data_IF_866492657221
#
_entry.id   IF_866492657221
#
_cell.length_a   1.000
_cell.length_b   1.000
_cell.length_c   1.000
_cell.angle_alpha   90.00
_cell.angle_beta   90.00
_cell.angle_gamma   90.00
#
_symmetry.space_group_name_H-M   'P 1'
#
loop_
_entity.id
_entity.type
_entity.pdbx_description
1 polymer ?
#
# COMPACT_ATOMS: atom_id res chain seq x y z
N UNK A 1 16.92 5.11 -3.09
CA UNK A 1 15.23 4.73 -3.53
C UNK A 1 14.64 5.67 -2.01
N UNK A 2 14.93 5.54 -1.08
CA UNK A 2 13.81 5.62 -0.26
C UNK A 2 13.88 6.93 0.64
N UNK A 3 15.03 7.48 0.21
CA UNK A 3 15.05 9.33 0.50
C UNK A 3 13.86 9.51 -0.59
N UNK A 4 14.11 9.76 -1.57
CA UNK A 4 13.48 10.21 -2.58
C UNK A 4 11.67 9.64 -2.41
N UNK A 5 11.49 9.06 -2.03
CA UNK A 5 10.45 7.82 -1.75
C UNK A 5 9.61 8.75 -0.18
N UNK A 6 10.34 9.34 0.54
CA UNK A 6 10.09 10.36 1.76
C UNK A 6 10.00 11.25 1.44
N UNK A 7 10.35 12.25 0.53
CA UNK A 7 10.48 13.59 -0.15
C UNK A 7 9.19 13.33 -1.07
N UNK A 8 8.80 12.32 -1.72
CA UNK A 8 7.47 12.82 -2.70
C UNK A 8 6.56 12.56 -1.81
N UNK A 9 6.76 11.87 -0.14
CA UNK A 9 5.77 12.00 0.32
C UNK A 9 5.16 13.21 1.35
N UNK A 10 6.23 14.03 1.66
CA UNK A 10 6.05 15.12 2.13
C UNK A 10 5.84 16.63 1.28
N UNK A 11 6.48 16.25 0.07
CA UNK A 11 6.08 16.97 -1.38
C UNK A 11 4.65 16.86 -1.87
N UNK A 12 3.85 15.89 -1.56
CA UNK A 12 2.74 15.28 -1.82
C UNK A 12 1.42 15.85 -0.59
N UNK A 13 1.98 15.78 0.51
CA UNK A 13 1.41 16.39 1.63
C UNK A 13 1.34 17.74 1.78
N UNK A 14 2.43 18.52 1.40
CA UNK A 14 2.69 19.99 1.06
C UNK A 14 1.56 20.49 -0.23
N UNK A 15 1.49 19.78 -1.47
CA UNK A 15 0.51 20.30 -2.24
C UNK A 15 -0.78 20.64 -2.05
N UNK A 16 -1.08 18.99 -1.78
CA UNK A 16 -2.06 18.60 -1.32
C UNK A 16 -2.72 19.70 -0.15
N UNK A 17 -2.08 19.92 0.73
CA UNK A 17 -2.48 21.19 1.62
C UNK A 17 -2.47 22.48 1.25
N UNK A 18 -2.09 22.85 0.33
CA UNK A 18 -1.89 24.06 -0.25
C UNK A 18 -2.96 23.97 -1.42
N UNK A 19 -3.22 23.19 -2.06
CA UNK A 19 -4.24 23.48 -3.24
C UNK A 19 -5.78 23.14 -2.09
N UNK A 20 -5.80 22.29 -1.42
CA UNK A 20 -7.00 22.24 0.10
C UNK A 20 -7.21 23.77 0.31
N UNK A 21 -6.18 24.67 0.99
CA UNK A 21 -6.05 25.72 1.74
C UNK A 21 -6.82 27.02 0.67
N UNK A 22 -6.17 26.94 -1.14
CA UNK A 22 -6.24 27.92 -1.63
C UNK A 22 -7.85 27.35 -2.13
N UNK A 23 -8.37 26.58 -2.76
CA UNK A 23 -9.53 25.73 -2.60
C UNK A 23 -10.75 26.16 -1.26
N UNK A 24 -10.81 26.62 -0.48
CA UNK A 24 -10.91 26.82 0.66
C UNK A 24 -11.15 28.65 0.81
N UNK A 25 -10.03 29.11 0.42
CA UNK A 25 -9.59 30.79 0.57
C UNK A 25 -10.37 31.41 -0.70
N UNK A 26 -9.89 30.83 -1.56
CA UNK A 26 -9.74 32.00 -3.12
C UNK A 26 -10.95 31.25 -4.27
N UNK A 27 -12.09 32.10 -4.82
CA UNK A 27 -13.05 31.78 -5.61
C UNK A 27 -12.61 32.36 -7.02
N UNK A 28 -11.63 32.25 -7.39
CA UNK A 28 -11.41 33.14 -8.68
C UNK A 28 -11.04 32.36 -9.92
N UNK A 29 -11.28 32.75 -11.11
CA UNK A 29 -10.85 31.37 -12.09
C UNK A 29 -9.37 31.66 -11.91
N UNK A 30 -8.46 32.27 -12.04
CA UNK A 30 -6.76 32.56 -11.96
C UNK A 30 -6.73 31.76 -10.89
N UNK A 31 -7.06 31.70 -9.62
CA UNK A 31 -6.33 30.72 -8.54
C UNK A 31 -6.86 29.30 -8.55
N UNK A 32 -8.16 28.87 -9.25
CA UNK A 32 -8.29 27.27 -9.46
C UNK A 32 -7.27 26.75 -10.84
N UNK A 33 -7.04 27.99 -11.74
CA UNK A 33 -5.59 26.98 -12.16
C UNK A 33 -4.32 26.55 -11.42
N UNK A 34 -4.40 27.18 -9.82
CA UNK A 34 -3.01 27.20 -8.97
C UNK A 34 -3.44 26.26 -8.41
N UNK A 35 -4.78 25.97 -7.91
CA UNK A 35 -5.41 24.90 -7.11
C UNK A 35 -5.15 23.20 -8.05
N UNK A 36 -5.71 23.25 -9.03
CA UNK A 36 -5.30 22.56 -10.44
C UNK A 36 -4.23 22.17 -10.59
N UNK A 37 -2.86 22.86 -10.21
CA UNK A 37 -1.28 22.97 -10.65
C UNK A 37 -1.34 22.08 -9.16
N UNK A 38 -1.45 22.60 -8.18
CA UNK A 38 -0.82 21.94 -6.91
C UNK A 38 -1.45 20.51 -6.89
N UNK A 39 -2.66 20.58 -7.14
CA UNK A 39 -3.16 18.75 -6.73
C UNK A 39 -2.42 17.84 -8.22
N UNK A 40 -2.38 18.50 -9.15
CA UNK A 40 -0.97 18.03 -10.43
C UNK A 40 0.16 17.58 -9.70
N UNK A 41 1.02 18.29 -9.20
CA UNK A 41 1.81 18.60 -8.45
C UNK A 41 2.06 17.67 -7.38
N UNK A 42 0.91 17.26 -7.05
CA UNK A 42 0.57 16.40 -5.83
C UNK A 42 0.81 15.20 -6.32
N UNK A 43 -0.26 14.71 -7.46
CA UNK A 43 0.02 13.57 -8.18
C UNK A 43 1.13 13.20 -8.97
N UNK A 44 1.99 13.86 -9.29
CA UNK A 44 3.29 13.86 -9.99
C UNK A 44 4.38 12.89 -8.68
N UNK A 45 4.41 13.65 -7.51
CA UNK A 45 4.80 13.37 -6.70
C UNK A 45 4.28 11.77 -6.21
N UNK A 46 3.03 12.04 -5.58
CA UNK A 46 2.12 10.44 -4.99
C UNK A 46 0.98 9.95 -6.21
N UNK A 47 0.94 9.08 -6.37
CA UNK A 47 -0.33 8.63 -6.89
C UNK A 47 -1.42 8.19 -5.34
N UNK A 48 -1.26 8.75 -4.78
CA UNK A 48 -1.76 8.24 -3.52
C UNK A 48 -2.70 9.48 -3.16
N UNK A 49 -1.84 10.72 -3.67
CA UNK A 49 -2.46 11.88 -3.48
C UNK A 49 -4.13 12.22 -4.24
N UNK A 50 -4.83 11.04 -4.44
CA UNK A 50 -5.74 11.09 -5.93
C UNK A 50 -6.71 11.23 -4.60
N UNK A 51 -6.62 10.94 -3.51
CA UNK A 51 -7.39 11.05 -1.88
C UNK A 51 -8.03 12.84 -2.09
N UNK A 52 -7.37 13.74 -2.47
CA UNK A 52 -7.59 15.02 -2.51
C UNK A 52 -9.22 15.04 -3.31
N UNK A 53 -9.22 14.19 -4.31
CA UNK A 53 -10.72 13.78 -4.67
C UNK A 53 -12.15 13.68 -3.78
N UNK A 54 -12.03 12.89 -2.99
CA UNK A 54 -13.10 12.91 -1.56
C UNK A 54 -12.71 13.98 -0.94
N UNK A 55 -11.60 14.25 -0.70
CA UNK A 55 -11.70 15.23 0.41
C UNK A 55 -12.01 16.85 0.11
N UNK A 56 -12.13 17.23 -1.28
CA UNK A 56 -12.72 18.53 -1.80
C UNK A 56 -14.11 18.16 -2.03
N UNK A 57 -14.97 17.46 -2.40
CA UNK A 57 -15.89 16.82 -2.27
C UNK A 57 -16.68 17.31 -1.02
N UNK A 58 -16.04 16.78 -0.28
CA UNK A 58 -16.14 16.63 1.23
C UNK A 58 -16.53 18.18 1.97
N UNK A 59 -15.18 19.31 1.52
CA UNK A 59 -15.28 20.51 2.10
C UNK A 59 -16.46 20.97 1.36
N UNK A 60 -16.53 20.73 -0.01
CA UNK A 60 -17.20 21.64 -0.53
C UNK A 60 -18.93 21.37 -0.13
N UNK A 61 -19.12 20.46 0.10
CA UNK A 61 -20.55 20.38 0.36
C UNK A 61 -20.66 20.69 1.99
N UNK A 62 -19.64 21.03 3.07
CA UNK A 62 -19.66 20.98 4.43
C UNK A 62 -19.21 22.43 4.75
N UNK A 63 -18.79 23.06 3.49
CA UNK A 63 -18.06 24.82 3.58
C UNK A 63 -17.88 25.36 2.73
N UNK A 64 -17.35 25.07 1.96
CA UNK A 64 -16.89 25.97 0.75
C UNK A 64 -17.90 26.71 -0.48
N UNK A 65 -19.07 25.33 -0.38
CA UNK A 65 -20.34 25.15 -1.56
C UNK A 65 -20.45 26.28 -2.40
N UNK A 66 -19.20 26.36 -3.50
CA UNK A 66 -19.26 25.79 -4.32
C UNK A 66 -19.87 25.54 -5.50
N UNK A 67 -19.91 25.56 -6.91
CA UNK A 67 -20.54 24.87 -8.13
C UNK A 67 -19.90 23.69 -8.26
N UNK A 68 -21.19 22.88 -8.41
CA UNK A 68 -20.46 21.15 -8.67
C UNK A 68 -19.58 21.33 -9.54
N UNK A 69 -19.97 21.70 -10.73
CA UNK A 69 -18.80 22.08 -11.99
C UNK A 69 -17.62 22.38 -11.78
N UNK A 70 -17.49 23.48 -10.60
CA UNK A 70 -15.97 24.12 -10.48
C UNK A 70 -15.00 22.64 -9.97
N UNK A 71 -16.08 22.26 -8.56
CA UNK A 71 -15.30 21.06 -8.12
C UNK A 71 -15.24 19.74 -9.27
N UNK A 72 -15.43 19.45 -10.09
CA UNK A 72 -15.45 18.38 -10.74
C UNK A 72 -14.21 18.65 -11.33
N UNK A 73 -13.84 20.10 -12.10
CA UNK A 73 -13.50 20.28 -13.08
C UNK A 73 -11.87 20.65 -12.12
N UNK A 74 -11.97 21.42 -11.02
CA UNK A 74 -10.42 21.48 -10.10
C UNK A 74 -9.96 19.99 -9.34
N UNK A 75 -11.01 18.62 -9.63
CA UNK A 75 -10.67 17.70 -9.39
C UNK A 75 -10.26 16.79 -9.93
N UNK A 76 -11.09 16.84 -11.63
CA UNK A 76 -10.51 15.65 -13.17
C UNK A 76 -9.70 16.33 -13.36
N UNK A 77 -9.10 17.77 -13.26
CA UNK A 77 -8.63 17.83 -14.95
C UNK A 77 -7.06 17.60 -14.08
N UNK A 78 -6.51 18.06 -12.66
CA UNK A 78 -5.51 17.08 -12.33
C UNK A 78 -5.19 15.61 -12.56
N UNK A 79 -6.15 14.77 -12.79
CA UNK A 79 -6.32 13.26 -12.96
C UNK A 79 -5.93 13.22 -14.35
N UNK A 80 -6.32 14.05 -15.35
CA UNK A 80 -6.79 13.13 -16.14
C UNK A 80 -5.26 13.64 -17.04
N UNK A 81 -4.64 15.20 -16.68
CA UNK A 81 -3.37 15.57 -17.10
C UNK A 81 -2.02 14.68 -16.46
N UNK A 82 -2.51 14.23 -15.51
CA UNK A 82 -1.58 12.74 -14.56
C UNK A 82 -1.53 11.51 -15.31
N UNK A 83 -3.07 10.80 -15.53
CA UNK A 83 -3.34 9.55 -16.37
C UNK A 83 -2.84 9.60 -17.73
N UNK A 84 -2.74 11.01 -18.24
CA UNK A 84 -2.30 11.08 -20.23
C UNK A 84 -0.63 11.39 -19.72
N UNK A 85 0.05 11.95 -18.73
CA UNK A 85 1.65 11.83 -18.49
C UNK A 85 2.22 10.58 -18.17
N UNK A 86 0.86 9.65 -17.67
CA UNK A 86 1.59 7.98 -16.88
C UNK A 86 1.58 7.14 -18.28
N UNK A 87 0.12 7.89 -18.82
CA UNK A 87 0.50 6.59 -20.08
C UNK A 87 1.63 7.04 -21.11
N UNK A 88 2.02 8.49 -21.51
CA UNK A 88 3.02 8.63 -22.54
C UNK A 88 3.90 7.88 -21.64
N UNK A 89 4.64 8.07 -20.40
CA UNK A 89 5.88 7.70 -19.67
C UNK A 89 5.92 6.39 -19.79
N UNK A 90 4.67 5.45 -19.62
CA UNK A 90 4.57 4.04 -20.00
C UNK A 90 4.90 3.42 -21.55
N UNK A 91 4.27 4.36 -22.60
CA UNK A 91 4.70 4.19 -23.83
C UNK A 91 5.98 4.15 -24.07
N UNK A 92 6.63 5.58 -24.07
CA UNK A 92 7.70 5.86 -24.63
C UNK A 92 9.06 5.65 -23.75
N UNK A 93 9.43 5.22 -22.43
CA UNK A 93 10.39 4.59 -21.43
C UNK A 93 10.14 3.09 -21.64
N UNK A 94 9.58 2.26 -21.80
CA UNK A 94 9.57 1.33 -22.37
C UNK A 94 10.13 -0.28 -21.60
N UNK A 95 11.73 0.39 -20.82
CA UNK A 95 12.25 -0.89 -19.83
C UNK A 95 11.83 -0.75 -18.57
N UNK A 96 10.16 -0.48 -18.41
CA UNK A 96 9.61 -0.83 -17.08
C UNK A 96 9.02 -2.10 -17.39
N UNK A 97 9.04 -3.34 -17.77
CA UNK A 97 8.45 -4.54 -17.79
C UNK A 97 7.23 -4.91 -16.40
N UNK A 98 7.01 -3.91 -16.17
CA UNK A 98 5.70 -3.74 -15.51
C UNK A 98 4.35 -3.97 -16.76
N UNK A 99 4.03 -5.36 -16.72
CA UNK A 99 3.33 -5.34 -17.60
C UNK A 99 1.95 -5.37 -16.60
N UNK A 100 1.15 -4.24 -17.04
CA UNK A 100 -0.32 -4.41 -16.10
C UNK A 100 -0.90 -5.58 -16.56
N UNK A 101 -0.53 -6.21 -15.41
CA UNK A 101 -1.67 -7.83 -15.73
C UNK A 101 -2.54 -7.19 -15.18
N UNK A 102 -3.63 -6.99 -16.29
CA UNK A 102 -4.84 -6.36 -16.57
C UNK A 102 -5.17 -8.20 -15.92
N UNK A 103 -5.17 -8.05 -15.05
CA UNK A 103 -5.86 -9.54 -14.26
C UNK A 103 -7.28 -9.99 -14.59
N UNK A 104 -7.36 -11.57 -15.33
CA UNK A 104 -8.76 -11.41 -15.46
C UNK A 104 -9.76 -11.33 -14.56
N UNK A 105 -10.81 -10.93 -14.70
CA UNK A 105 -12.04 -10.81 -13.99
C UNK A 105 -12.57 -11.75 -13.04
N UNK A 106 -12.03 -12.47 -11.50
CA UNK A 106 -12.00 -13.42 -11.23
C UNK A 106 -13.29 -13.89 -10.44
N UNK A 107 -14.35 -14.10 -11.02
CA UNK A 107 -15.72 -14.09 -10.55
C UNK A 107 -16.21 -15.49 -9.82
N UNK A 108 -14.95 -16.38 -9.01
CA UNK A 108 -15.38 -17.26 -7.86
C UNK A 108 -15.86 -16.70 -6.60
N UNK A 109 -17.29 -16.99 -6.07
CA UNK A 109 -17.55 -16.77 -5.43
C UNK A 109 -17.08 -16.86 -3.79
N UNK A 110 -16.33 -17.84 -4.25
CA UNK A 110 -15.44 -18.29 -2.62
C UNK A 110 -14.29 -17.34 -2.65
N UNK A 111 -13.77 -16.69 -3.72
CA UNK A 111 -12.44 -15.74 -3.63
C UNK A 111 -13.34 -14.33 -3.21
N UNK A 112 -14.09 -14.21 -4.21
CA UNK A 112 -15.31 -13.00 -3.82
C UNK A 112 -15.32 -12.86 -1.74
N UNK A 113 -15.73 -13.66 -1.30
CA UNK A 113 -16.31 -13.95 0.08
C UNK A 113 -14.48 -13.27 0.57
N UNK A 114 -13.70 -14.33 0.26
CA UNK A 114 -12.73 -14.18 1.01
C UNK A 114 -12.21 -12.86 1.01
N UNK A 115 -12.10 -11.77 -0.31
CA UNK A 115 -11.73 -11.20 -1.06
C UNK A 115 -12.37 -9.78 0.08
N UNK A 116 -13.91 -10.16 0.38
CA UNK A 116 -14.90 -9.43 1.13
C UNK A 116 -14.24 -9.09 2.44
N UNK A 117 -14.23 -10.62 3.25
CA UNK A 117 -13.99 -10.58 4.66
C UNK A 117 -11.90 -9.73 4.63
N UNK A 118 -11.13 -10.59 3.70
CA UNK A 118 -9.84 -9.41 3.93
C UNK A 118 -10.34 -8.12 3.44
N UNK A 119 -10.80 -7.53 3.07
CA UNK A 119 -11.31 -6.04 3.05
C UNK A 119 -11.39 -5.43 3.99
N UNK A 120 -12.77 -6.16 4.71
CA UNK A 120 -13.16 -5.51 6.36
C UNK A 120 -12.09 -5.67 7.24
N UNK A 121 -11.64 -6.65 7.51
CA UNK A 121 -10.59 -6.80 8.23
C UNK A 121 -9.43 -5.93 8.12
N UNK A 122 -8.94 -5.79 6.97
CA UNK A 122 -7.24 -5.51 6.85
C UNK A 122 -8.24 -3.58 7.13
N UNK A 123 -9.65 -3.37 6.92
CA UNK A 123 -9.53 -1.91 7.39
C UNK A 123 -10.02 -1.50 8.51
N UNK A 124 -10.25 -2.07 9.44
CA UNK A 124 -10.59 -1.90 10.69
C UNK A 124 -9.76 -2.25 11.55
N UNK A 125 -8.59 -2.91 11.77
CA UNK A 125 -7.51 -4.01 12.17
C UNK A 125 -6.38 -3.90 11.61
N UNK A 126 -5.20 -2.67 12.25
CA UNK A 126 -4.11 -3.76 11.49
C UNK A 126 -3.49 -4.93 11.72
N UNK A 127 -4.01 -5.81 11.42
CA UNK A 127 -4.15 -7.51 11.87
C UNK A 127 -2.88 -7.65 11.86
N UNK A 128 -2.10 -7.57 10.46
CA UNK A 128 -0.66 -7.98 10.59
C UNK A 128 -0.02 -7.61 11.98
N UNK A 129 -0.12 -6.23 12.20
CA UNK A 129 0.55 -6.21 14.07
C UNK A 129 -0.14 -6.81 15.11
N UNK A 130 -1.59 -7.44 15.02
CA UNK A 130 -2.29 -7.65 16.16
C UNK A 130 -1.31 -9.72 15.66
N UNK A 131 -1.90 -10.17 14.91
CA UNK A 131 -1.16 -11.07 14.29
C UNK A 131 0.42 -11.25 14.74
N UNK A 132 1.14 -10.50 14.91
CA UNK A 132 3.24 -10.31 14.88
C UNK A 132 3.25 -10.12 16.42
N UNK A 133 2.03 -9.68 17.17
CA UNK A 133 2.51 -9.82 18.73
C UNK A 133 1.56 -10.86 19.24
N UNK A 134 0.75 -11.98 19.01
CA UNK A 134 0.22 -13.12 18.98
C UNK A 134 1.28 -14.52 17.96
N UNK A 135 2.34 -14.23 17.55
CA UNK A 135 3.14 -14.79 16.81
C UNK A 135 3.25 -15.35 15.47
N UNK A 136 3.86 -15.26 14.50
CA UNK A 136 4.36 -15.82 13.44
C UNK A 136 3.23 -16.98 13.04
N UNK A 137 3.23 -17.96 14.31
CA UNK A 137 2.78 -19.25 13.65
C UNK A 137 1.24 -19.18 14.04
N UNK A 138 0.43 -18.15 14.39
CA UNK A 138 -0.92 -17.98 14.86
C UNK A 138 -1.31 -17.16 13.58
N UNK A 139 -0.32 -16.55 13.05
CA UNK A 139 -0.36 -15.23 11.80
C UNK A 139 -0.46 -16.62 10.66
N UNK A 140 0.10 -17.25 10.71
CA UNK A 140 0.39 -18.52 9.19
C UNK A 140 -1.01 -19.58 9.43
N UNK A 141 -1.54 -19.95 10.78
CA UNK A 141 -2.57 -20.55 11.06
C UNK A 141 -3.90 -19.93 10.97
N UNK A 142 -3.91 -19.11 10.85
CA UNK A 142 -5.00 -18.01 10.21
C UNK A 142 -5.02 -17.98 9.06
N UNK A 143 -3.80 -17.20 8.25
CA UNK A 143 -3.78 -17.43 6.68
C UNK A 143 -4.36 -18.43 6.10
N UNK A 144 -3.69 -19.60 6.41
CA UNK A 144 -3.94 -20.84 6.53
C UNK A 144 -5.76 -21.35 6.36
N UNK A 145 -6.06 -20.81 7.03
CA UNK A 145 -7.42 -20.73 7.54
C UNK A 145 -8.71 -20.55 6.45
N UNK A 146 -8.07 -18.76 5.90
CA UNK A 146 -8.30 -18.19 5.03
C UNK A 146 -8.29 -18.55 3.60
N UNK A 147 -6.48 -19.08 3.35
CA UNK A 147 -6.21 -19.50 2.09
C UNK A 147 -7.03 -20.44 1.65
N UNK A 148 -7.26 -21.47 2.91
CA UNK A 148 -7.47 -22.81 2.42
C UNK A 148 -9.12 -23.25 3.26
N UNK A 149 -9.65 -22.34 2.89
CA UNK A 149 -11.20 -22.01 3.63
C UNK A 149 -11.89 -23.64 3.86
N UNK A 150 -11.83 -24.30 2.66
CA UNK A 150 -12.24 -25.88 2.85
C UNK A 150 -11.64 -27.25 3.44
N UNK A 151 -10.54 -26.60 3.67
CA UNK A 151 -9.72 -27.23 4.67
C UNK A 151 -9.09 -27.08 5.92
N UNK A 152 -10.41 -25.73 6.43
CA UNK A 152 -10.03 -25.36 7.91
C UNK A 152 -11.75 -24.52 7.94
N UNK A 153 -12.48 -25.56 8.04
CA UNK A 153 -13.88 -24.90 7.94
C UNK A 153 -14.89 -23.93 9.02
N UNK A 154 -14.11 -24.77 9.99
CA UNK A 154 -15.13 -24.56 11.41
C UNK A 154 -14.29 -22.98 11.82
N UNK A 155 -12.92 -22.83 11.49
CA UNK A 155 -11.87 -21.69 12.24
C UNK A 155 -12.35 -20.79 10.92
N UNK A 156 -12.50 -20.76 10.06
CA UNK A 156 -12.86 -20.13 8.84
C UNK A 156 -14.38 -19.36 9.26
N UNK A 157 -15.73 -20.30 8.85
CA UNK A 157 -17.08 -19.66 9.79
C UNK A 157 -16.75 -19.02 10.66
N UNK A 158 -15.96 -19.51 12.05
CA UNK A 158 -16.46 -18.70 13.27
C UNK A 158 -15.60 -17.28 13.10
N UNK A 159 -14.62 -17.24 12.20
CA UNK A 159 -14.33 -15.89 12.03
C UNK A 159 -14.93 -14.93 11.05
N UNK A 160 -15.31 -15.57 10.31
CA UNK A 160 -16.43 -15.09 9.36
C UNK A 160 -17.52 -14.27 10.10
N UNK A 161 -17.94 -15.12 10.73
CA UNK A 161 -19.15 -14.82 11.27
C UNK A 161 -18.92 -13.48 12.58
N UNK A 162 -17.78 -13.85 13.30
CA UNK A 162 -17.34 -12.88 14.09
C UNK A 162 -16.88 -11.46 13.69
N UNK A 163 -16.30 -11.68 12.39
CA UNK A 163 -16.23 -10.46 11.32
C UNK A 163 -17.89 -9.67 10.84
N UNK A 164 -18.69 -10.65 10.68
CA UNK A 164 -19.58 -9.55 10.28
C UNK A 164 -20.50 -9.78 11.31
N UNK A 165 -20.47 -10.47 12.46
CA UNK A 165 -21.24 -9.59 13.51
C UNK A 165 -20.80 -8.26 13.81
N UNK A 166 -19.04 -8.27 14.30
CA UNK A 166 -18.83 -7.15 14.62
C UNK A 166 -18.96 -5.72 13.70
N UNK A 167 -18.75 -6.39 12.16
CA UNK A 167 -18.91 -5.25 11.32
C UNK A 167 -20.19 -4.91 11.07
N UNK A 168 -21.89 -5.69 11.30
CA UNK A 168 -22.84 -5.47 11.50
C UNK A 168 -23.44 -4.31 12.20
N UNK A 169 -22.38 -4.97 13.58
CA UNK A 169 -23.23 -4.13 14.95
C UNK A 169 -22.51 -3.14 14.60
N UNK A 170 -21.26 -2.22 14.15
CA UNK A 170 -20.65 -1.22 14.24
C UNK A 170 -21.39 -0.50 12.79
N UNK A 171 -22.06 -1.10 12.07
CA UNK A 171 -23.05 -0.45 10.47
C UNK A 171 -24.08 0.11 11.12
N UNK A 172 -24.34 -0.67 11.64
CA UNK A 172 -26.06 -0.19 12.39
C UNK A 172 -26.04 0.53 13.46
N UNK A 173 -24.65 0.80 14.40
CA UNK A 173 -24.61 1.73 15.43
C UNK A 173 -24.34 2.75 14.28
N UNK A 174 -23.89 3.00 13.22
CA UNK A 174 -23.09 4.43 12.72
C UNK A 174 -24.75 4.70 11.92
N UNK A 175 -25.67 3.55 11.58
CA UNK A 175 -26.83 4.00 10.98
C UNK A 175 -27.61 4.78 11.79
N UNK A 176 -27.85 4.88 13.40
CA UNK A 176 -29.00 4.94 14.10
C UNK A 176 -27.91 6.32 14.57
N UNK A 177 -26.78 6.55 14.82
CA UNK A 177 -25.90 7.98 15.12
C UNK A 177 -25.99 9.09 14.04
N UNK A 178 -25.43 8.23 12.54
CA UNK A 178 -25.14 9.50 11.79
C UNK A 178 -26.41 9.60 10.91
N UNK A 179 -27.34 9.22 10.85
CA UNK A 179 -28.57 9.52 9.77
C UNK A 179 -27.93 9.24 8.20
N UNK A 180 -28.92 10.38 7.56
CA UNK A 180 -28.25 10.43 6.27
C UNK A 180 -26.76 11.09 6.00
N UNK A 181 -26.13 11.22 6.92
CA UNK A 181 -24.72 11.80 6.67
C UNK A 181 -23.66 10.78 6.63
N UNK A 182 -23.63 9.20 7.07
CA UNK A 182 -23.11 8.05 6.56
C UNK A 182 -23.39 7.63 5.13
N UNK A 183 -23.93 8.13 4.72
CA UNK A 183 -24.12 8.24 2.89
C UNK A 183 -23.01 8.15 1.91
N UNK A 184 -21.99 9.37 2.49
CA UNK A 184 -21.58 10.16 1.64
C UNK A 184 -19.88 9.01 2.42
N UNK A 185 -19.18 9.26 3.41
CA UNK A 185 -18.29 8.10 3.66
C UNK A 185 -18.69 6.55 3.23
N UNK A 186 -19.58 6.06 3.33
CA UNK A 186 -20.09 4.85 2.90
C UNK A 186 -20.14 4.46 1.05
N UNK A 187 -20.42 5.43 0.42
CA UNK A 187 -19.71 5.28 -0.75
C UNK A 187 -18.64 4.85 -1.41
N UNK A 188 -17.20 5.94 -0.65
CA UNK A 188 -16.30 6.27 -0.95
C UNK A 188 -15.61 4.69 -0.14
N UNK A 189 -16.60 4.20 0.99
CA UNK A 189 -15.82 2.74 1.32
C UNK A 189 -16.03 1.45 -0.21
N UNK A 190 -17.87 1.69 -0.47
CA UNK A 190 -18.41 0.86 -1.74
C UNK A 190 -17.47 0.95 -2.77
N UNK A 191 -16.95 2.37 -3.51
CA UNK A 191 -16.49 2.43 -4.55
C UNK A 191 -15.19 1.78 -4.40
N UNK A 192 -14.58 1.77 -3.35
CA UNK A 192 -13.06 1.05 -3.27
C UNK A 192 -13.22 -0.69 -2.62
N UNK A 193 -14.64 -1.12 -2.48
CA UNK A 193 -15.12 -2.28 -2.16
C UNK A 193 -15.33 -3.35 -3.35
N UNK A 194 -15.90 -2.64 -4.55
CA UNK A 194 -16.26 -2.69 -5.82
C UNK A 194 -15.06 -2.90 -7.13
N UNK A 195 -13.99 -1.83 -6.62
CA UNK A 195 -12.88 -2.50 -7.43
C UNK A 195 -11.76 -3.06 -7.01
N UNK A 196 -11.81 -3.53 -5.41
CA UNK A 196 -11.31 -4.81 -4.83
C UNK A 196 -11.55 -6.22 -5.00
N UNK A 197 -13.07 -5.94 -5.08
CA UNK A 197 -13.40 -7.59 -5.42
C UNK A 197 -13.49 -8.20 -6.48
N UNK A 198 -13.25 -7.09 -7.90
CA UNK A 198 -13.56 -7.55 -9.00
C UNK A 198 -11.51 -7.65 -9.72
N UNK A 199 -10.60 -6.83 -8.71
CA UNK A 199 -9.30 -6.45 -9.32
C UNK A 199 -8.30 -7.95 -9.09
N UNK A 200 -7.58 -8.06 -9.42
CA UNK A 200 -6.40 -9.05 -9.30
C UNK A 200 -5.14 -8.39 -8.46
N UNK A 201 -4.96 -8.82 -7.63
CA UNK A 201 -3.54 -8.48 -7.03
C UNK A 201 -3.39 -6.71 -6.67
N UNK A 202 -4.54 -6.36 -6.34
CA UNK A 202 -4.42 -4.78 -5.53
C UNK A 202 -3.38 -5.06 -4.31
N UNK A 203 -2.25 -4.27 -4.83
CA UNK A 203 -1.54 -3.50 -3.97
C UNK A 203 -2.35 -2.70 -2.76
N UNK A 204 -1.61 -2.82 -1.77
CA UNK A 204 -1.92 -1.51 -0.77
C UNK A 204 -3.05 -0.01 -0.82
N UNK A 205 -2.37 0.29 -1.80
CA UNK A 205 -3.07 1.40 -2.25
C UNK A 205 -4.34 1.03 -2.25
N UNK A 206 -5.35 0.39 -2.63
CA UNK A 206 -6.83 0.14 -2.39
C UNK A 206 -7.00 0.63 -1.56
N UNK A 207 -6.84 0.75 -0.07
CA UNK A 207 -6.89 0.76 0.78
C UNK A 207 -7.34 2.80 1.31
N UNK A 208 -6.65 3.43 0.54
CA UNK A 208 -6.39 4.84 0.71
C UNK A 208 -8.22 5.40 0.46
N UNK A 209 -8.88 5.44 -0.40
CA UNK A 209 -10.33 5.83 -0.84
C UNK A 209 -11.29 5.51 1.15
N UNK A 210 -11.44 4.24 1.32
CA UNK A 210 -11.62 3.39 2.20
C UNK A 210 -11.28 4.23 3.87
N UNK A 211 -9.74 4.19 3.75
CA UNK A 211 -9.52 4.50 5.05
C UNK A 211 -10.06 6.31 5.04
N UNK A 212 -10.23 6.90 4.25
CA UNK A 212 -10.72 8.13 3.67
C UNK A 212 -12.08 7.87 4.67
N UNK A 213 -12.71 7.19 3.85
CA UNK A 213 -14.37 6.97 4.44
C UNK A 213 -14.30 6.34 5.81
N UNK A 214 -13.86 5.94 6.11
CA UNK A 214 -13.24 5.40 7.67
C UNK A 214 -13.60 6.89 8.40
N UNK A 215 -12.38 7.15 7.89
CA UNK A 215 -12.12 9.12 8.99
C UNK A 215 -12.82 9.87 9.14
N UNK A 216 -13.32 9.72 7.80
CA UNK A 216 -14.90 11.02 7.94
C UNK A 216 -16.02 10.70 8.55
N UNK A 217 -16.36 9.03 8.88
CA UNK A 217 -17.02 8.03 9.35
C UNK A 217 -17.14 8.39 10.84
N UNK A 218 -15.50 8.19 11.16
CA UNK A 218 -15.11 8.50 12.93
C UNK A 218 -15.51 9.78 12.95
N UNK A 219 -14.96 10.71 12.25
CA UNK A 219 -15.53 12.29 12.77
C UNK A 219 -16.73 12.21 13.12
N UNK A 220 -17.27 12.51 11.51
CA UNK A 220 -19.06 12.47 12.48
C UNK A 220 -19.22 11.78 13.68
N UNK A 221 -19.17 10.49 13.67
CA UNK A 221 -19.58 9.98 14.44
C UNK A 221 -19.09 10.24 15.87
N UNK A 222 -18.00 10.76 16.05
CA UNK A 222 -17.67 11.60 17.52
C UNK A 222 -17.95 12.68 17.71
N UNK A 223 -18.26 13.49 16.28
CA UNK A 223 -19.20 14.74 17.03
C UNK A 223 -20.41 15.06 17.34
N UNK A 224 -21.32 13.92 17.15
CA UNK A 224 -22.65 13.25 17.29
C UNK A 224 -22.60 12.28 19.06
N UNK A 225 -21.42 12.14 19.22
CA UNK A 225 -21.43 11.44 20.97
C UNK A 225 -21.84 12.67 21.66
N UNK A 226 -22.87 12.37 22.62
CA UNK A 226 -22.91 13.35 23.79
C UNK A 226 -21.99 13.21 25.00
N UNK A 227 -20.92 12.36 24.93
CA UNK A 227 -20.14 12.03 25.80
C UNK A 227 -18.23 12.37 25.26
N UNK A 228 -18.12 13.74 25.05
CA UNK A 228 -17.08 14.29 24.16
C UNK A 228 -15.67 13.39 24.47
N UNK A 229 -15.77 13.57 26.00
CA UNK A 229 -14.47 13.51 26.92
C UNK A 229 -14.23 11.96 26.27
N UNK A 230 -15.05 10.94 26.39
CA UNK A 230 -14.95 9.72 25.75
C UNK A 230 -14.67 8.93 24.27
N UNK A 231 -15.31 9.89 23.57
CA UNK A 231 -15.02 10.42 22.36
C UNK A 231 -13.23 10.40 22.12
N UNK A 232 -13.12 11.50 22.86
CA UNK A 232 -11.19 12.53 22.76
C UNK A 232 -10.69 11.03 23.62
N UNK A 233 -10.82 10.31 24.26
CA UNK A 233 -10.07 8.60 25.15
C UNK A 233 -10.12 8.29 23.40
N UNK A 234 -11.08 7.50 23.50
CA UNK A 234 -11.19 6.40 21.88
C UNK A 234 -10.20 7.24 20.28
N UNK A 235 -10.38 8.44 20.34
CA UNK A 235 -9.33 9.03 19.12
C UNK A 235 -7.59 8.46 19.52
N UNK A 236 -7.53 9.58 20.69
CA UNK A 236 -6.59 9.38 21.55
C UNK A 236 -5.65 7.64 21.72
N UNK A 237 -6.49 6.80 22.10
CA UNK A 237 -6.41 5.22 21.93
C UNK A 237 -5.95 5.06 20.14
N UNK A 238 -6.33 5.32 19.40
CA UNK A 238 -6.80 5.47 18.30
C UNK A 238 -5.37 5.88 17.45
N UNK A 239 -4.98 6.67 18.24
CA UNK A 239 -3.84 7.62 17.79
C UNK A 239 -2.55 6.73 17.92
N UNK A 240 -2.59 6.67 19.04
CA UNK A 240 -1.79 5.31 19.63
C UNK A 240 -1.29 4.32 19.36
N UNK A 241 -2.49 3.61 18.79
CA UNK A 241 -1.93 1.93 18.23
C UNK A 241 -1.65 2.51 16.90
N UNK A 242 -2.17 3.14 15.89
CA UNK A 242 -1.72 3.53 14.58
C UNK A 242 0.40 4.40 15.10
N UNK A 243 0.40 5.27 16.09
CA UNK A 243 1.48 5.81 16.14
C UNK A 243 2.64 4.33 16.49
N UNK A 244 2.12 3.61 17.51
CA UNK A 244 2.85 2.20 17.73
C UNK A 244 3.11 1.47 16.31
N UNK A 245 1.88 1.71 15.48
CA UNK A 245 2.34 0.50 14.19
C UNK A 245 3.12 1.32 13.17
N UNK A 246 2.92 2.73 13.32
CA UNK A 246 4.08 3.01 12.49
C UNK A 246 5.93 3.23 13.07
N UNK A 247 5.65 3.22 14.36
CA UNK A 247 7.00 3.01 14.69
C UNK A 247 7.74 1.67 14.69
N UNK A 248 7.22 0.87 14.69
CA UNK A 248 7.01 -0.52 14.78
C UNK A 248 7.15 -1.02 13.25
N UNK A 249 7.18 -0.74 12.20
CA UNK A 249 7.14 -0.33 10.81
C UNK A 249 8.27 -0.37 10.49
N UNK A 250 8.44 1.32 10.65
CA UNK A 250 9.93 2.15 10.89
C UNK A 250 11.12 0.97 11.65
N UNK A 251 10.89 0.63 12.38
CA UNK A 251 12.07 -0.69 12.78
C UNK A 251 12.19 -1.68 12.38
N UNK A 252 11.05 -2.24 11.61
CA UNK A 252 11.49 -3.66 10.25
C UNK A 252 12.20 -3.40 9.35
N UNK A 253 11.83 -2.04 8.87
CA UNK A 253 12.44 -1.22 7.72
C UNK A 253 13.85 -1.21 8.17
N UNK A 254 14.24 -0.38 9.43
CA UNK A 254 15.71 -0.70 9.51
C UNK A 254 16.11 -1.24 9.63
N UNK A 255 15.94 -2.64 10.28
CA UNK A 255 16.34 -3.83 10.46
C UNK A 255 16.35 -4.43 9.29
N UNK A 256 15.83 -4.91 8.21
CA UNK A 256 15.38 -5.33 6.71
C UNK A 256 16.57 -4.85 6.17
N UNK A 257 17.08 -3.00 6.33
CA UNK A 257 18.19 -2.67 5.79
C UNK A 257 19.49 -2.64 6.23
N UNK A 258 19.71 -3.23 7.30
CA UNK A 258 20.78 -3.52 8.01
C UNK A 258 20.96 -4.94 7.65
N UNK A 259 20.04 -5.90 7.56
CA UNK A 259 20.23 -6.89 6.52
C UNK A 259 20.60 -7.13 5.42
N UNK A 260 20.33 -6.18 4.35
CA UNK A 260 20.40 -6.11 3.07
C UNK A 260 21.44 -5.30 3.00
N UNK A 261 22.05 -4.34 3.58
CA UNK A 261 23.36 -4.43 3.53
C UNK A 261 24.61 -5.39 3.94
N UNK A 262 24.46 -5.91 5.31
CA UNK A 262 25.06 -6.99 5.58
C UNK A 262 25.00 -7.98 4.73
N UNK A 263 24.24 -8.93 3.73
CA UNK A 263 23.83 -9.52 2.63
C UNK A 263 24.71 -9.08 1.61
N UNK A 264 24.59 -7.53 1.37
CA UNK A 264 25.54 -7.13 0.08
C UNK A 264 26.88 -6.69 0.04
N UNK A 265 27.04 -6.84 1.67
CA UNK A 265 29.11 -6.89 1.96
C UNK A 265 29.22 -8.04 1.64
N UNK A 266 28.62 -9.17 2.16
CA UNK A 266 29.39 -10.40 2.32
C UNK A 266 29.52 -10.89 0.90
N UNK A 267 28.74 -11.16 0.05
CA UNK A 267 28.60 -11.24 -1.11
C UNK A 267 29.65 -10.55 -1.73
N UNK A 268 29.64 -8.83 -1.94
CA UNK A 268 30.98 -8.48 -2.26
C UNK A 268 31.88 -8.43 -1.93
N UNK A 269 32.70 -9.28 -0.72
CA UNK A 269 33.28 -9.87 -0.11
C UNK A 269 34.14 -11.31 -1.12
N UNK A 270 33.34 -12.17 -0.93
CA UNK A 270 32.81 -13.26 -1.63
C UNK A 270 32.69 -13.57 -2.76
N UNK A 271 32.63 -12.35 -3.93
CA UNK A 271 32.87 -12.57 -5.18
C UNK A 271 34.29 -11.57 -5.45
N UNK A 272 34.97 -11.17 -4.90
CA UNK A 272 35.59 -10.11 -5.09
C UNK A 272 36.96 -10.42 -6.09
N UNK A 273 36.86 -11.42 -6.63
CA UNK A 273 37.89 -12.04 -7.89
C UNK A 273 37.37 -12.52 -8.66
N UNK A 274 35.71 -12.45 -8.90
CA UNK A 274 34.96 -12.37 -9.84
C UNK A 274 34.65 -11.59 -10.86
N UNK A 275 35.28 -11.56 -12.07
CA UNK A 275 35.02 -10.51 -13.27
C UNK A 275 33.94 -9.81 -13.46
N UNK A 276 34.09 -8.93 -13.86
CA UNK A 276 32.87 -7.74 -14.37
C UNK A 276 32.32 -8.46 -15.52
N UNK A 277 31.19 -8.71 -15.69
CA UNK A 277 30.13 -9.21 -16.60
C UNK A 277 29.86 -10.68 -16.02
N UNK A 278 30.24 -11.23 -14.94
CA UNK A 278 30.00 -12.49 -14.68
C UNK A 278 28.26 -12.97 -14.29
N UNK A 279 27.78 -13.89 -14.53
CA UNK A 279 26.86 -14.65 -13.91
C UNK A 279 26.60 -15.15 -13.26
N UNK A 280 26.04 -14.95 -12.04
CA UNK A 280 26.15 -15.61 -10.40
C UNK A 280 24.49 -15.82 -10.37
N UNK A 281 24.11 -17.27 -10.26
CA UNK A 281 23.39 -18.12 -9.70
C UNK A 281 23.30 -18.07 -8.47
N UNK A 282 21.74 -17.68 -7.92
CA UNK A 282 21.69 -17.78 -6.07
C UNK A 282 20.41 -18.98 -6.33
N UNK A 283 21.05 -19.74 -5.31
CA UNK A 283 20.13 -20.84 -4.50
C UNK A 283 19.05 -20.53 -3.21
N UNK A 284 17.86 -20.47 -3.01
CA UNK A 284 17.68 -20.73 -1.48
C UNK A 284 17.23 -19.17 -0.91
N UNK A 285 17.05 -18.18 -1.98
CA UNK A 285 17.00 -16.99 -1.70
C UNK A 285 15.09 -16.82 -0.69
N UNK A 286 15.49 -16.74 0.50
CA UNK A 286 14.39 -16.49 1.32
C UNK A 286 13.18 -16.49 0.39
N UNK A 287 12.00 -16.63 0.06
CA UNK A 287 10.80 -15.99 -0.64
C UNK A 287 10.24 -14.73 0.47
N UNK A 288 9.83 -13.58 0.33
CA UNK A 288 10.07 -12.45 0.42
C UNK A 288 9.06 -12.89 1.82
N UNK A 289 10.77 -12.25 2.67
CA UNK A 289 10.08 -12.15 4.27
C UNK A 289 9.24 -10.98 4.13
N UNK A 290 7.99 -11.46 5.01
CA UNK A 290 6.64 -10.47 5.09
C UNK A 290 6.72 -8.98 5.38
N UNK A 291 7.07 -8.04 4.90
CA UNK A 291 7.45 -6.37 5.31
C UNK A 291 8.79 -6.16 4.67
N UNK A 292 10.13 -7.30 4.29
CA UNK A 292 10.60 -6.73 3.67
C UNK A 292 10.89 -6.82 2.20
N UNK A 293 10.94 -5.50 1.58
CA UNK A 293 11.13 -5.16 0.21
C UNK A 293 12.40 -4.85 -0.28
N UNK A 294 13.54 -5.42 0.77
CA UNK A 294 14.95 -4.54 0.51
C UNK A 294 15.75 -5.71 -0.31
N UNK A 295 15.33 -7.19 -0.37
CA UNK A 295 16.29 -8.30 -1.05
C UNK A 295 15.08 -9.48 -1.46
N UNK A 296 15.02 -8.77 -2.85
CA UNK A 296 13.94 -10.26 -3.64
C UNK A 296 14.93 -9.90 -5.08
N UNK A 297 14.18 -11.28 -5.50
CA UNK A 297 14.71 -11.51 -7.19
C UNK A 297 14.40 -10.30 -7.99
N UNK A 298 13.05 -9.11 -7.37
CA UNK A 298 13.24 -8.25 -8.15
C UNK A 298 13.56 -6.60 -8.16
N UNK A 299 14.60 -7.17 -7.43
CA UNK A 299 15.25 -5.46 -7.24
C UNK A 299 16.63 -5.44 -6.40
N UNK A 300 16.81 -6.81 -6.36
CA UNK A 300 18.58 -7.67 -5.85
C UNK A 300 19.68 -6.93 -7.04
N UNK A 301 19.35 -7.09 -8.31
CA UNK A 301 20.08 -6.37 -9.12
C UNK A 301 20.20 -4.85 -8.77
N UNK A 302 19.40 -4.26 -8.70
CA UNK A 302 18.90 -2.96 -8.87
C UNK A 302 20.13 -2.42 -7.27
N UNK A 303 19.51 -3.01 -6.36
CA UNK A 303 20.51 -2.69 -4.92
C UNK A 303 21.81 -3.13 -5.37
N UNK A 304 22.43 -3.99 -5.52
CA UNK A 304 24.01 -4.44 -6.46
C UNK A 304 24.16 -3.40 -7.20
N UNK A 305 23.58 -2.75 -8.36
CA UNK A 305 24.35 -1.61 -9.02
C UNK A 305 24.28 -0.41 -8.87
N UNK A 306 23.51 -0.13 -7.52
CA UNK A 306 23.29 1.13 -7.01
C UNK A 306 24.74 1.32 -5.80
N UNK A 307 24.87 0.15 -5.66
CA UNK A 307 26.08 0.14 -4.44
C UNK A 307 27.54 -0.12 -4.95
N UNK A 308 27.58 -0.69 -5.99
CA UNK A 308 28.89 -1.36 -6.55
C UNK A 308 28.58 -1.17 -8.03
N UNK A 309 28.20 0.40 -8.33
CA UNK A 309 28.33 0.77 -10.11
C UNK A 309 29.47 0.52 -10.95
N UNK A 310 30.26 -0.04 -10.30
CA UNK A 310 32.18 -0.30 -11.67
C UNK A 310 31.71 -1.67 -11.51
N UNK A 311 31.15 -2.57 -11.00
CA UNK A 311 31.02 -4.03 -10.47
C UNK A 311 30.19 -4.47 -11.43
N UNK A 312 29.78 -4.65 -12.87
CA UNK A 312 28.78 -5.02 -13.22
C UNK A 312 28.28 -6.53 -13.07
N UNK A 313 27.82 -7.36 -12.83
CA UNK A 313 27.63 -8.92 -12.16
C UNK A 313 25.77 -8.92 -12.28
N UNK A 314 25.71 -10.19 -12.90
CA UNK A 314 24.40 -10.60 -13.44
C UNK A 314 23.74 -11.28 -12.79
N UNK A 315 23.04 -11.19 -11.89
CA UNK A 315 22.44 -11.97 -10.88
C UNK A 315 20.97 -12.73 -11.63
N UNK A 316 20.96 -13.91 -11.85
CA UNK A 316 20.03 -15.09 -11.78
C UNK A 316 19.77 -16.07 -11.00
N UNK A 317 18.11 -15.65 -10.94
CA UNK A 317 17.33 -16.43 -9.71
C UNK A 317 16.81 -17.44 -10.69
N UNK A 318 15.88 -18.54 -9.57
CA UNK A 318 15.70 -19.73 -10.25
C UNK A 318 14.29 -19.32 -10.61
N UNK A 319 13.71 -18.46 -10.61
CA UNK A 319 12.38 -17.85 -10.77
C UNK A 319 12.85 -17.12 -12.11
N UNK A 320 13.55 -16.98 -12.61
CA UNK A 320 14.01 -15.65 -13.62
C UNK A 320 15.23 -16.42 -14.56
N UNK A 321 15.43 -17.61 -14.87
CA UNK A 321 16.79 -18.27 -15.54
C UNK A 321 15.75 -18.56 -16.68
N UNK A 322 16.18 -18.09 -18.11
CA UNK A 322 15.51 -19.07 -19.11
C UNK A 322 16.27 -19.93 -19.44
N UNK A 323 16.09 -21.04 -19.73
CA UNK A 323 16.77 -22.31 -20.22
C UNK A 323 17.87 -22.60 -21.13
N UNK A 324 18.21 -21.70 -21.86
CA UNK A 324 19.72 -20.38 -22.02
C UNK A 324 20.80 -20.44 -21.18
N UNK A 325 20.62 -19.83 -20.19
CA UNK A 325 21.51 -19.25 -19.31
C UNK A 325 22.38 -20.10 -18.46
N UNK A 326 23.45 -20.32 -18.70
CA UNK A 326 24.68 -20.76 -18.07
C UNK A 326 25.34 -19.64 -17.11
N UNK A 327 25.10 -20.13 -15.85
CA UNK A 327 25.43 -19.21 -14.51
C UNK A 327 27.23 -19.94 -14.92
N UNK A 328 28.38 -18.74 -14.55
CA UNK A 328 29.99 -18.45 -13.99
C UNK A 328 29.81 -19.23 -12.74
N UNK A 329 29.30 -18.83 -11.97
CA UNK A 329 29.28 -19.32 -10.49
C UNK A 329 27.85 -19.36 -9.58
N UNK A 330 27.53 -20.44 -8.67
CA UNK A 330 26.70 -20.87 -8.10
C UNK A 330 26.74 -20.63 -6.58
N UNK A 331 25.64 -19.97 -5.76
CA UNK A 331 25.80 -19.53 -4.47
C UNK A 331 24.53 -20.36 -3.81
N UNK A 332 24.63 -20.95 -3.13
CA UNK A 332 23.66 -21.27 -1.85
C UNK A 332 23.37 -20.09 -0.52
N UNK A 333 22.02 -19.28 -0.61
CA UNK A 333 22.22 -18.63 0.38
C UNK A 333 21.42 -19.45 2.05
N UNK A 334 22.16 -19.71 2.97
CA UNK A 334 21.78 -20.24 3.96
C UNK A 334 20.73 -19.03 4.76
N UNK A 335 19.49 -19.26 4.86
CA UNK A 335 18.63 -18.05 5.34
C UNK A 335 18.97 -18.21 7.05
N UNK A 336 19.74 -19.45 7.57
CA UNK A 336 19.47 -19.12 8.79
C UNK A 336 20.79 -18.70 9.49
N UNK A 337 22.18 -18.21 8.55
CA UNK A 337 23.13 -17.25 9.25
C UNK A 337 23.31 -16.29 8.89
N UNK A 338 22.61 -16.16 7.47
CA UNK A 338 22.87 -14.71 6.41
C UNK A 338 23.71 -15.02 5.66
N UNK A 339 24.71 -16.01 5.47
CA UNK A 339 25.71 -16.24 4.52
C UNK A 339 25.72 -16.97 2.84
N UNK A 340 26.27 -16.24 2.03
CA UNK A 340 26.29 -17.04 0.82
C UNK A 340 26.97 -18.23 0.98
N UNK A 341 27.00 -19.32 0.34
CA UNK A 341 27.96 -20.56 0.44
C UNK A 341 28.10 -20.77 -0.98
N UNK A 342 29.75 -20.66 -2.12
CA UNK A 342 29.82 -20.84 -3.13
C UNK A 342 29.54 -22.93 -3.13
N UNK A 343 29.47 -22.78 -4.03
CA UNK A 343 28.99 -24.23 -4.48
C UNK A 343 29.38 -24.72 -5.74
N UNK A 344 29.92 -23.91 -6.53
CA UNK A 344 30.29 -24.36 -7.60
C UNK A 344 31.40 -22.83 -8.15
#
# INVERSE_FOLDING_TARGET
MFFINCINELFSAFFILTGLYLFCEFRSVKKDIIIIFSFLLALLSRESAMCFFPMLLLINYKSVKRSLKEVLLISFVPLILYLSFRIFSETYFGESNIIPIMGSLDLNPAKVVYKLLHYFISMIFPVKMLFEFAGYGTLEFLIKAFRKPTENLPVFLTLAFTVSLICFSLFYFFIRTLKKEIVFPVMLILISLAVYLFSFNTAERFLYLPSAGLSILLALFFQKLSFKRTALIILLLFIFVHSASLIFRAYRHRQAAEYSERVMRDLYNKTGDVKSGSKIFFENIPPKQFGIFFLSVFNFQSNWDYNYPDRKIDFLFKETINQSDKPDLIYDFNAGNSEFKKIR
#
